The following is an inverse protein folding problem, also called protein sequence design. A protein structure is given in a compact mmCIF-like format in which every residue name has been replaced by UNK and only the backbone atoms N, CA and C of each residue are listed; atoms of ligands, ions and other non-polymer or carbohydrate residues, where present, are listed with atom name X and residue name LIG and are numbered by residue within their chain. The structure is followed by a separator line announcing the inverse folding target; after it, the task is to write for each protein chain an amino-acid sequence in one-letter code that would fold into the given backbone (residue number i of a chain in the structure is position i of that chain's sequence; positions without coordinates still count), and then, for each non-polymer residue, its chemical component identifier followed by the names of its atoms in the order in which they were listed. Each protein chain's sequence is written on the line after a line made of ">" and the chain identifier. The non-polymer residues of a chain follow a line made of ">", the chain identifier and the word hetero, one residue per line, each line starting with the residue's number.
data_IF_312454764404
#
_entry.id   IF_312454764404
#
_cell.length_a   1.000
_cell.length_b   1.000
_cell.length_c   1.000
_cell.angle_alpha   90.00
_cell.angle_beta   90.00
_cell.angle_gamma   90.00
#
_symmetry.space_group_name_H-M   'P 1'
#
loop_
_entity.id
_entity.type
_entity.pdbx_description
1 polymer ?
#
# COMPACT_ATOMS: atom_id res chain seq x y z
N UNK A 1 45.00 19.94 17.69
CA UNK A 1 43.78 19.90 17.60
C UNK A 1 43.15 20.34 15.87
N UNK A 2 43.02 19.01 15.50
CA UNK A 2 42.76 19.13 13.52
C UNK A 2 41.51 19.40 13.34
N UNK A 3 41.25 20.95 12.85
CA UNK A 3 40.04 21.30 12.04
C UNK A 3 39.53 19.90 11.18
N UNK A 4 38.32 19.37 11.71
CA UNK A 4 37.41 18.74 10.51
C UNK A 4 36.90 19.70 9.69
N UNK A 5 36.71 20.27 8.76
CA UNK A 5 36.62 20.83 7.55
C UNK A 5 35.29 19.74 7.37
N UNK A 6 34.00 20.90 7.94
CA UNK A 6 32.98 20.24 7.46
C UNK A 6 32.96 20.24 6.00
N UNK A 7 33.06 18.86 5.97
CA UNK A 7 32.53 18.87 4.11
C UNK A 7 31.20 19.13 3.89
N UNK A 8 30.95 20.13 2.78
CA UNK A 8 29.68 20.71 2.83
C UNK A 8 28.78 19.54 1.79
N UNK A 9 27.90 19.15 1.60
CA UNK A 9 26.68 18.74 1.32
C UNK A 9 27.35 18.43 -0.34
N UNK A 10 27.54 16.86 -1.15
CA UNK A 10 27.67 16.99 -2.33
C UNK A 10 26.73 17.76 -3.60
N UNK A 11 27.18 18.38 -4.15
CA UNK A 11 26.55 19.08 -5.51
C UNK A 11 26.75 17.79 -6.71
N UNK A 12 25.47 17.39 -7.12
CA UNK A 12 25.58 16.42 -8.44
C UNK A 12 24.66 17.22 -9.04
N UNK A 13 25.01 17.20 -10.56
CA UNK A 13 24.41 17.47 -12.05
C UNK A 13 22.94 17.45 -11.84
N UNK A 14 22.04 18.40 -12.46
CA UNK A 14 20.88 17.71 -12.70
C UNK A 14 20.55 17.67 -14.13
N UNK A 15 20.06 15.91 -13.76
CA UNK A 15 19.14 15.37 -15.19
C UNK A 15 17.71 15.80 -15.77
N UNK A 16 18.05 16.46 -17.14
CA UNK A 16 16.42 16.91 -17.67
C UNK A 16 15.35 15.57 -17.88
N UNK A 17 14.96 15.28 -17.11
CA UNK A 17 13.71 14.48 -17.33
C UNK A 17 12.65 14.52 -17.96
N UNK A 18 12.46 15.69 -18.48
CA UNK A 18 11.02 16.06 -19.62
C UNK A 18 9.79 16.52 -18.64
N UNK A 19 8.58 16.68 -18.96
CA UNK A 19 7.58 17.33 -17.61
C UNK A 19 6.96 16.07 -17.14
N UNK A 20 7.15 15.20 -17.24
CA UNK A 20 6.11 14.12 -16.36
C UNK A 20 7.24 12.93 -15.88
N UNK A 21 8.57 13.21 -16.05
CA UNK A 21 9.77 12.06 -15.10
C UNK A 21 9.93 11.17 -15.92
N UNK A 22 10.50 10.37 -15.62
CA UNK A 22 10.96 8.57 -15.93
C UNK A 22 10.12 7.67 -15.30
N UNK A 23 9.25 6.76 -15.76
CA UNK A 23 8.14 5.92 -15.20
C UNK A 23 8.79 4.90 -14.60
N UNK A 24 10.34 4.17 -14.97
CA UNK A 24 11.37 3.56 -14.07
C UNK A 24 12.24 4.19 -13.79
N UNK A 25 12.95 4.25 -12.47
CA UNK A 25 14.13 5.17 -11.96
C UNK A 25 15.47 4.31 -12.30
N UNK A 26 15.51 3.03 -12.71
CA UNK A 26 16.33 2.21 -13.19
C UNK A 26 17.25 3.22 -14.17
N UNK A 27 16.21 3.72 -14.95
CA UNK A 27 16.64 4.62 -16.35
C UNK A 27 17.68 5.99 -16.41
N UNK A 28 17.55 6.42 -14.89
CA UNK A 28 18.07 7.52 -14.62
C UNK A 28 19.36 7.45 -14.63
N UNK A 29 19.91 7.98 -15.61
CA UNK A 29 21.44 8.39 -15.89
C UNK A 29 22.15 8.08 -14.32
N UNK A 30 21.91 9.00 -13.71
CA UNK A 30 22.56 9.43 -12.30
C UNK A 30 21.33 9.19 -11.15
N UNK A 31 21.44 8.05 -10.92
CA UNK A 31 21.02 7.18 -9.53
C UNK A 31 21.80 7.47 -7.97
N UNK A 32 21.63 8.65 -7.72
CA UNK A 32 21.81 9.06 -6.22
C UNK A 32 20.00 9.82 -5.79
N UNK A 33 20.27 9.90 -4.11
CA UNK A 33 19.08 10.78 -3.39
C UNK A 33 18.06 11.55 -4.42
N UNK A 34 18.89 12.66 -4.63
CA UNK A 34 18.65 14.11 -5.46
C UNK A 34 17.60 13.42 -6.22
N UNK A 35 18.29 13.00 -6.75
CA UNK A 35 18.17 12.52 -8.66
C UNK A 35 16.63 12.01 -8.38
N UNK A 36 16.72 10.93 -7.44
CA UNK A 36 15.38 9.96 -7.00
C UNK A 36 14.05 11.07 -6.50
N UNK A 37 14.49 11.92 -5.88
CA UNK A 37 13.49 12.37 -5.06
C UNK A 37 13.09 13.67 -6.09
N UNK A 38 13.70 14.38 -7.20
CA UNK A 38 13.56 14.99 -8.07
C UNK A 38 12.64 14.73 -9.33
N UNK A 39 12.58 12.90 -9.41
CA UNK A 39 12.24 12.70 -10.28
C UNK A 39 10.55 12.14 -9.87
N UNK A 40 10.58 11.49 -8.45
CA UNK A 40 9.24 11.20 -7.36
C UNK A 40 8.14 12.53 -7.44
N UNK A 41 8.88 14.05 -7.51
CA UNK A 41 7.95 15.22 -7.19
C UNK A 41 7.58 15.65 -8.35
N UNK A 42 8.50 15.54 -9.55
CA UNK A 42 8.06 16.18 -11.05
C UNK A 42 6.62 15.41 -11.23
N UNK A 43 7.05 13.75 -11.07
CA UNK A 43 5.58 13.09 -11.10
C UNK A 43 5.01 13.48 -10.23
N UNK A 44 4.76 13.77 -9.46
CA UNK A 44 3.48 13.78 -8.48
C UNK A 44 2.71 15.36 -8.33
N UNK A 45 3.91 15.94 -8.60
CA UNK A 45 2.89 17.65 -9.10
C UNK A 45 1.93 17.45 -10.41
N UNK A 46 2.52 16.24 -11.71
CA UNK A 46 1.63 16.08 -12.42
C UNK A 46 0.20 14.73 -12.23
N UNK A 47 0.50 15.04 -10.74
CA UNK A 47 -0.49 13.35 -10.29
C UNK A 47 -0.17 12.08 -10.87
N UNK A 48 0.94 12.33 -11.52
CA UNK A 48 1.55 10.45 -11.56
C UNK A 48 1.93 10.32 -10.35
N UNK A 49 0.64 9.81 -9.30
CA UNK A 49 1.35 9.09 -8.03
C UNK A 49 2.18 7.43 -8.09
N UNK A 50 2.18 6.99 -8.94
CA UNK A 50 3.52 5.39 -9.06
C UNK A 50 4.89 5.68 -10.08
N UNK A 51 5.31 5.12 -9.62
CA UNK A 51 6.55 5.05 -10.03
C UNK A 51 7.47 4.03 -9.73
N UNK A 52 8.13 3.09 -11.06
CA UNK A 52 8.79 1.96 -11.12
C UNK A 52 10.35 2.30 -10.43
N UNK A 53 11.00 1.62 -9.67
CA UNK A 53 12.29 0.95 -8.85
C UNK A 53 12.59 0.26 -9.29
N UNK A 54 13.10 -0.67 -11.01
CA UNK A 54 12.95 -1.84 -11.90
C UNK A 54 11.82 -2.77 -11.03
N UNK A 55 11.47 -3.85 -10.09
CA UNK A 55 10.81 -4.74 -9.79
C UNK A 55 9.83 -3.73 -8.56
N UNK A 56 10.13 -3.09 -8.03
CA UNK A 56 9.17 -2.25 -6.54
C UNK A 56 8.70 -1.08 -7.04
N UNK A 57 7.67 -0.60 -6.87
CA UNK A 57 6.60 0.20 -6.75
C UNK A 57 7.08 1.31 -5.92
N UNK A 58 7.30 2.62 -5.97
CA UNK A 58 7.14 3.33 -5.62
C UNK A 58 5.75 4.21 -5.31
N UNK A 59 4.74 4.49 -4.36
CA UNK A 59 3.75 4.87 -4.41
C UNK A 59 4.09 6.10 -3.36
N UNK A 60 3.44 7.63 -3.94
CA UNK A 60 3.29 8.57 -3.14
C UNK A 60 1.84 8.87 -2.94
N UNK A 61 1.29 8.91 -1.21
CA UNK A 61 -0.09 9.25 -1.10
C UNK A 61 -0.59 10.46 -1.58
N UNK A 62 -1.70 10.98 -2.42
CA UNK A 62 -1.72 12.01 -2.83
C UNK A 62 -2.39 12.76 -1.71
N UNK A 63 -2.87 11.75 -0.59
CA UNK A 63 -4.09 12.89 -0.08
C UNK A 63 -5.78 13.24 -0.36
N UNK A 64 -5.85 12.84 -1.45
CA UNK A 64 -7.30 12.77 -2.40
C UNK A 64 -7.36 11.01 -2.87
N UNK A 65 -8.89 11.42 -3.72
CA UNK A 65 -9.76 10.11 -4.19
C UNK A 65 -8.94 10.02 -5.43
N UNK A 66 -9.09 9.31 -6.02
CA UNK A 66 -7.92 8.77 -7.19
C UNK A 66 -8.94 7.44 -7.88
N UNK A 67 -9.92 7.53 -8.18
CA UNK A 67 -10.86 6.30 -8.07
C UNK A 67 -11.00 6.20 -9.55
N UNK A 68 -10.64 7.30 -10.52
CA UNK A 68 -9.92 7.25 -11.86
C UNK A 68 -9.50 6.08 -12.49
N UNK A 69 -8.38 5.73 -11.44
CA UNK A 69 -7.37 5.16 -11.76
C UNK A 69 -8.00 3.55 -11.23
N UNK A 70 -8.42 3.42 -10.52
CA UNK A 70 -8.95 1.89 -10.02
C UNK A 70 -10.03 1.02 -10.73
N UNK A 71 -10.38 1.86 -11.63
CA UNK A 71 -12.03 1.42 -12.65
C UNK A 71 -11.69 -0.20 -12.77
N UNK A 72 -12.60 -1.02 -13.04
CA UNK A 72 -12.89 -2.28 -14.07
C UNK A 72 -12.25 -2.35 -15.48
N UNK A 73 -12.25 -1.62 -16.46
CA UNK A 73 -11.37 -0.92 -17.15
C UNK A 73 -9.93 -1.46 -17.28
N UNK A 74 -9.34 -0.93 -16.19
CA UNK A 74 -8.35 -0.43 -15.66
C UNK A 74 -7.64 -1.63 -15.29
N UNK A 75 -8.13 -2.59 -14.31
CA UNK A 75 -7.98 -3.99 -13.30
C UNK A 75 -7.91 -4.93 -15.04
N UNK A 76 -8.69 -5.08 -16.10
CA UNK A 76 -8.57 -5.94 -17.04
C UNK A 76 -7.70 -5.33 -17.63
N UNK A 77 -6.92 -3.92 -17.75
CA UNK A 77 -6.11 -3.64 -19.31
C UNK A 77 -4.55 -4.35 -18.39
N UNK A 78 -4.61 -4.16 -17.07
CA UNK A 78 -3.65 -4.32 -15.84
C UNK A 78 -3.57 -6.26 -16.29
N UNK A 79 -4.44 -6.59 -15.72
CA UNK A 79 -4.65 -8.34 -16.29
C UNK A 79 -4.23 -8.69 -17.70
N UNK A 80 -4.19 -8.55 -18.26
CA UNK A 80 -4.25 -8.29 -19.97
C UNK A 80 -2.51 -8.29 -20.19
N UNK A 81 -1.72 -7.42 -19.82
CA UNK A 81 -0.21 -6.91 -19.84
C UNK A 81 0.59 -8.60 -19.53
N UNK A 82 1.30 -8.40 -20.39
CA UNK A 82 2.23 -9.73 -20.30
C UNK A 82 3.39 -9.63 -19.25
N UNK A 83 4.32 -8.59 -19.81
CA UNK A 83 5.00 -7.94 -18.46
C UNK A 83 5.28 -7.00 -18.26
N UNK A 84 5.38 -7.00 -16.68
CA UNK A 84 5.70 -5.99 -15.28
C UNK A 84 6.87 -4.86 -16.51
N UNK A 85 6.10 -3.25 -17.02
CA UNK A 85 6.67 -2.45 -17.82
C UNK A 85 6.10 -2.06 -18.83
N UNK A 86 4.82 -3.35 -19.72
CA UNK A 86 4.38 -3.38 -20.81
C UNK A 86 3.60 -2.21 -20.68
N UNK A 87 2.62 -1.94 -19.32
CA UNK A 87 2.31 -0.15 -19.02
C UNK A 87 3.13 0.62 -18.03
N UNK A 88 2.13 1.85 -17.69
CA UNK A 88 2.60 2.90 -16.78
C UNK A 88 2.71 1.89 -15.73
N UNK A 89 3.37 2.49 -14.52
CA UNK A 89 3.57 2.08 -13.27
C UNK A 89 2.02 2.71 -12.55
N UNK A 90 1.68 1.60 -12.06
CA UNK A 90 0.64 1.02 -11.43
C UNK A 90 0.63 -0.58 -10.11
N UNK A 91 0.16 -0.07 -9.23
CA UNK A 91 -0.21 -0.88 -8.55
C UNK A 91 -1.14 -2.30 -8.86
N UNK A 92 -1.82 -1.98 -9.66
CA UNK A 92 -2.24 -3.19 -10.69
C UNK A 92 -1.22 -4.56 -11.31
N UNK A 93 -0.27 -3.61 -11.76
CA UNK A 93 0.81 -4.34 -12.35
C UNK A 93 1.64 -5.11 -11.17
N UNK A 94 1.91 -4.84 -10.65
CA UNK A 94 2.69 -5.77 -9.35
C UNK A 94 1.71 -6.80 -9.37
N UNK A 95 0.29 -6.29 -8.67
CA UNK A 95 -0.66 -7.49 -8.39
C UNK A 95 -1.06 -8.41 -9.69
N UNK A 96 -0.61 -7.97 -10.85
CA UNK A 96 -0.78 -9.28 -12.35
C UNK A 96 0.02 -9.52 -12.24
N UNK A 97 1.26 -9.47 -12.13
CA UNK A 97 2.43 -9.50 -12.03
C UNK A 97 2.86 -11.15 -10.94
N UNK A 98 2.14 -10.82 -9.38
CA UNK A 98 1.98 -12.33 -8.64
C UNK A 98 0.92 -12.43 -9.24
N UNK A 99 -0.45 -12.26 -10.10
CA UNK A 99 -0.96 -13.11 -10.29
C UNK A 99 -0.83 -14.21 -11.13
N UNK A 100 0.25 -13.79 -12.26
CA UNK A 100 0.76 -14.77 -13.71
C UNK A 100 1.92 -15.87 -12.99
N UNK A 101 2.13 -15.40 -12.00
CA UNK A 101 3.26 -16.48 -11.53
C UNK A 101 2.89 -17.86 -10.25
N UNK A 102 1.11 -17.40 -10.35
CA UNK A 102 0.37 -18.47 -9.80
C UNK A 102 0.86 -19.74 -10.84
N UNK A 103 0.93 -21.06 -10.15
CA UNK A 103 0.26 -21.48 -8.58
C UNK A 103 1.47 -21.61 -7.76
N UNK A 104 2.92 -21.00 -7.93
CA UNK A 104 3.98 -20.63 -7.36
C UNK A 104 3.12 -19.62 -6.13
N UNK A 105 3.82 -19.50 -4.84
CA UNK A 105 2.89 -18.95 -3.57
C UNK A 105 3.84 -17.47 -4.04
N UNK A 106 3.70 -16.49 -4.09
CA UNK A 106 3.80 -14.98 -3.88
C UNK A 106 3.38 -14.17 -2.89
N UNK A 107 4.28 -13.18 -2.69
CA UNK A 107 4.06 -12.52 -1.80
C UNK A 107 4.43 -10.73 -2.21
N UNK A 108 3.27 -9.94 -1.67
CA UNK A 108 3.28 -8.81 -2.14
C UNK A 108 3.60 -7.84 -0.56
N UNK A 109 5.04 -7.38 -0.44
CA UNK A 109 5.55 -6.55 0.55
C UNK A 109 4.70 -5.07 0.60
N UNK A 110 4.17 -4.75 1.12
CA UNK A 110 3.82 -3.30 1.33
C UNK A 110 3.88 -2.46 2.68
N UNK A 111 5.35 -1.69 2.03
CA UNK A 111 5.80 -1.01 3.54
C UNK A 111 6.01 0.48 3.35
N UNK A 112 6.02 1.27 4.10
CA UNK A 112 6.21 2.67 4.27
C UNK A 112 6.24 3.53 5.94
N UNK A 113 5.97 4.81 5.93
CA UNK A 113 5.59 5.18 6.95
C UNK A 113 4.36 5.23 7.46
N UNK A 114 4.00 5.69 8.66
CA UNK A 114 2.43 5.92 8.99
C UNK A 114 1.51 6.93 8.05
N UNK A 115 0.57 6.96 7.34
CA UNK A 115 -0.12 7.81 6.43
C UNK A 115 0.33 7.29 5.17
N UNK A 116 1.63 6.69 4.99
CA UNK A 116 1.98 6.38 3.26
C UNK A 116 1.15 5.86 2.18
N UNK A 117 -0.10 5.20 2.77
CA UNK A 117 -0.96 4.00 2.04
C UNK A 117 -1.55 3.19 2.03
N UNK A 118 -0.77 2.54 3.28
CA UNK A 118 -0.21 0.83 2.93
C UNK A 118 -1.81 0.27 3.12
N UNK A 119 -2.71 0.78 3.94
CA UNK A 119 -3.62 0.05 4.03
C UNK A 119 -4.55 0.12 2.74
N UNK A 120 -4.51 1.33 1.94
CA UNK A 120 -5.51 1.52 1.11
C UNK A 120 -4.60 0.58 -0.37
N UNK A 121 -3.56 0.95 -0.26
CA UNK A 121 -2.66 -0.08 -1.38
C UNK A 121 -3.55 -1.79 -1.32
N UNK A 122 -3.19 -2.36 -0.02
CA UNK A 122 -3.55 -3.39 0.24
C UNK A 122 -5.27 -3.80 -0.47
N UNK A 123 -6.15 -2.69 -0.06
CA UNK A 123 -7.20 -2.87 -0.29
C UNK A 123 -7.22 -3.04 -1.72
N UNK A 124 -6.71 -1.95 -2.49
CA UNK A 124 -6.87 -1.95 -3.76
C UNK A 124 -6.61 -3.17 -4.30
N UNK A 125 -5.24 -4.06 -3.99
CA UNK A 125 -4.75 -4.96 -4.53
C UNK A 125 -5.45 -6.45 -4.26
N UNK A 126 -6.39 -6.24 -3.15
CA UNK A 126 -7.54 -7.32 -3.15
C UNK A 126 -8.08 -7.00 -4.24
N UNK A 127 -9.13 -5.92 -4.32
CA UNK A 127 -9.96 -6.02 -5.42
C UNK A 127 -9.84 -5.95 -6.62
N UNK A 128 -8.17 -5.97 -6.67
CA UNK A 128 -8.17 -6.44 -8.15
C UNK A 128 -7.75 -7.50 -8.60
N UNK A 129 -7.07 -8.24 -7.10
CA UNK A 129 -7.06 -10.02 -7.61
C UNK A 129 -8.09 -10.55 -7.26
N UNK A 130 -9.05 -10.29 -6.83
CA UNK A 130 -10.52 -10.36 -6.90
C UNK A 130 -11.39 -10.22 -8.45
N UNK A 131 -11.41 -9.12 -8.37
CA UNK A 131 -11.79 -9.07 -10.23
C UNK A 131 -11.60 -9.64 -11.37
N UNK A 132 -10.57 -9.40 -11.60
CA UNK A 132 -10.01 -10.68 -12.12
C UNK A 132 -10.30 -12.29 -11.82
N UNK A 133 -10.47 -12.60 -11.06
CA UNK A 133 -10.20 -13.93 -10.52
C UNK A 133 -11.79 -14.53 -11.69
N UNK A 134 -11.52 -15.91 -12.00
CA UNK A 134 -13.12 -16.22 -12.49
C UNK A 134 -13.98 -16.16 -11.17
N UNK A 135 -15.30 -16.36 -11.52
CA UNK A 135 -16.24 -16.38 -10.42
C UNK A 135 -15.86 -17.99 -9.81
N UNK A 136 -16.41 -17.79 -9.04
CA UNK A 136 -16.42 -19.56 -8.45
C UNK A 136 -17.93 -19.80 -8.32
N UNK A 137 -17.91 -21.23 -8.92
CA UNK A 137 -19.42 -21.96 -9.18
C UNK A 137 -20.32 -21.84 -7.86
N UNK A 138 -21.34 -21.08 -7.95
CA UNK A 138 -22.50 -21.14 -6.84
C UNK A 138 -22.07 -20.49 -5.56
N UNK A 139 -21.02 -19.47 -5.65
CA UNK A 139 -20.72 -18.63 -3.87
C UNK A 139 -20.51 -17.50 -4.46
N UNK A 140 -21.03 -16.51 -3.76
CA UNK A 140 -20.70 -15.06 -3.10
C UNK A 140 -19.09 -15.02 -3.38
N UNK A 141 -19.10 -13.19 -3.89
CA UNK A 141 -17.35 -13.34 -4.06
C UNK A 141 -16.56 -12.94 -2.87
N UNK A 142 -15.61 -13.67 -2.47
CA UNK A 142 -14.76 -13.94 -1.25
C UNK A 142 -14.47 -12.87 -0.59
N UNK A 143 -14.05 -11.93 -1.65
CA UNK A 143 -13.16 -10.72 -1.35
C UNK A 143 -14.29 -9.69 -0.59
N UNK A 144 -15.52 -9.65 -1.06
CA UNK A 144 -16.89 -8.57 -0.56
C UNK A 144 -16.22 -8.49 1.31
N UNK A 145 -16.21 -9.91 1.83
CA UNK A 145 -16.10 -11.02 3.25
C UNK A 145 -15.21 -10.29 3.88
N UNK A 146 -14.09 -10.26 2.91
CA UNK A 146 -12.68 -9.88 2.86
C UNK A 146 -12.56 -8.40 3.31
N UNK A 147 -13.46 -7.42 2.70
CA UNK A 147 -13.18 -6.08 2.62
C UNK A 147 -14.19 -5.67 3.52
N UNK A 148 -15.21 -6.32 4.33
CA UNK A 148 -16.61 -5.84 5.40
C UNK A 148 -15.58 -6.30 6.56
N UNK A 149 -14.71 -7.23 6.27
CA UNK A 149 -13.36 -7.93 7.97
C UNK A 149 -13.02 -6.71 8.56
N UNK A 150 -12.54 -5.59 7.54
CA UNK A 150 -11.43 -4.84 8.01
C UNK A 150 -11.68 -3.95 9.09
N UNK A 151 -12.64 -2.72 9.17
CA UNK A 151 -13.04 -2.05 9.89
C UNK A 151 -13.22 -3.11 11.24
N UNK A 152 -13.95 -4.06 11.55
CA UNK A 152 -13.59 -4.67 13.02
C UNK A 152 -11.84 -5.00 13.25
N UNK A 153 -10.89 -5.53 12.49
CA UNK A 153 -9.93 -5.41 12.65
C UNK A 153 -9.15 -4.61 12.73
N UNK A 154 -9.66 -3.41 12.30
CA UNK A 154 -8.90 -1.76 12.16
C UNK A 154 -9.59 -1.24 13.80
N UNK A 155 -10.47 -1.68 14.47
CA UNK A 155 -11.00 -1.38 15.73
C UNK A 155 -9.94 -1.74 16.56
N UNK A 156 -9.85 -3.11 17.08
CA UNK A 156 -9.25 -3.24 17.85
C UNK A 156 -7.35 -3.54 17.79
N UNK A 157 -7.16 -3.18 16.49
CA UNK A 157 -5.38 -2.98 16.34
C UNK A 157 -5.15 -1.88 16.04
N UNK A 158 -5.82 -0.55 15.63
CA UNK A 158 -5.59 0.69 15.44
C UNK A 158 -5.80 1.65 16.19
N UNK A 159 -4.72 2.67 16.06
CA UNK A 159 -4.90 3.50 17.58
C UNK A 159 -4.43 4.94 17.47
N UNK A 160 -5.04 5.94 17.55
CA UNK A 160 -4.53 7.23 17.52
C UNK A 160 -2.80 7.49 18.11
N UNK A 161 -2.23 7.77 17.32
CA UNK A 161 -0.55 8.59 17.74
C UNK A 161 -0.63 10.19 17.04
N UNK A 162 0.44 10.99 17.62
CA UNK A 162 0.46 12.09 17.54
C UNK A 162 0.83 12.01 15.71
N UNK A 163 1.18 11.35 14.72
CA UNK A 163 1.68 12.03 13.81
C UNK A 163 0.32 11.42 12.88
N UNK A 164 -0.54 10.56 13.53
CA UNK A 164 -1.69 9.52 12.49
C UNK A 164 -2.85 8.95 13.33
N UNK A 165 -4.02 9.81 13.20
CA UNK A 165 -5.23 9.17 14.14
C UNK A 165 -5.77 8.17 13.93
N UNK A 166 -5.21 7.49 12.64
CA UNK A 166 -5.72 6.14 12.32
C UNK A 166 -4.49 5.04 12.31
N UNK A 167 -3.47 4.72 12.96
CA UNK A 167 -2.45 3.77 12.85
C UNK A 167 -2.23 2.56 12.86
N UNK A 168 -2.24 1.47 12.20
CA UNK A 168 -2.56 0.17 12.53
C UNK A 168 -1.09 -0.15 13.69
N UNK A 169 -1.14 -0.43 14.89
CA UNK A 169 -0.32 -0.71 15.98
C UNK A 169 0.15 -2.21 16.18
N UNK A 170 0.05 -3.56 14.67
CA UNK A 170 0.05 -4.56 14.68
C UNK A 170 0.50 -4.96 12.63
N UNK A 171 1.68 -5.75 12.98
CA UNK A 171 1.70 -5.96 11.32
C UNK A 171 0.40 -6.96 10.97
N UNK A 172 0.46 -6.86 9.77
CA UNK A 172 -1.01 -7.57 9.07
C UNK A 172 -0.67 -8.44 7.82
N UNK A 173 -0.99 -9.78 7.74
CA UNK A 173 -0.53 -10.77 6.92
C UNK A 173 -1.87 -11.05 6.37
N UNK A 174 -2.67 -10.72 4.99
CA UNK A 174 -3.83 -11.24 3.87
C UNK A 174 -3.10 -12.38 3.36
N UNK A 175 -3.52 -13.85 3.55
CA UNK A 175 -3.19 -14.31 2.52
C UNK A 175 -4.37 -14.49 1.59
N UNK A 176 -4.29 -14.81 0.52
CA UNK A 176 -5.56 -14.79 -0.32
C UNK A 176 -4.99 -16.62 -1.10
N UNK A 177 -6.02 -17.29 -0.95
CA UNK A 177 -5.85 -19.13 -1.42
C UNK A 177 -6.36 -19.00 -2.91
N UNK A 178 -5.58 -19.26 -4.21
CA UNK A 178 -6.08 -19.44 -5.45
C UNK A 178 -6.73 -21.15 -5.32
N UNK A 179 -7.67 -21.46 -6.26
CA UNK A 179 -7.52 -22.98 -6.63
C UNK A 179 -8.28 -22.56 -8.09
N UNK A 180 -7.72 -23.37 -8.87
CA UNK A 180 -7.81 -23.29 -10.67
C UNK A 180 -8.14 -22.01 -11.11
N UNK A 181 -7.35 -20.89 -10.32
CA UNK A 181 -7.68 -19.73 -10.62
C UNK A 181 -8.45 -18.58 -10.10
N UNK A 182 -9.36 -19.83 -9.84
CA UNK A 182 -10.17 -18.72 -9.06
C UNK A 182 -9.93 -18.25 -7.06
N UNK A 183 -10.71 -17.38 -6.79
CA UNK A 183 -10.62 -16.72 -4.96
C UNK A 183 -11.36 -17.91 -4.29
N UNK A 184 -10.22 -19.10 -3.94
CA UNK A 184 -11.48 -19.88 -3.15
C UNK A 184 -11.47 -19.68 -1.53
N UNK A 185 -10.29 -18.44 -1.20
CA UNK A 185 -10.56 -18.20 0.67
C UNK A 185 -9.20 -16.87 1.03
N UNK A 186 -9.42 -16.56 2.13
CA UNK A 186 -8.71 -15.96 2.52
C UNK A 186 -8.32 -16.43 3.68
N UNK A 187 -7.08 -15.73 4.39
CA UNK A 187 -6.64 -15.67 6.00
C UNK A 187 -6.28 -14.55 6.28
N UNK A 188 -6.49 -14.09 7.34
CA UNK A 188 -5.70 -12.78 8.09
C UNK A 188 -5.13 -13.38 9.21
N UNK A 189 -3.78 -13.19 9.41
CA UNK A 189 -2.82 -13.16 10.39
C UNK A 189 -2.55 -11.87 10.98
N UNK A 190 -2.16 -11.83 12.47
CA UNK A 190 -1.59 -10.40 13.36
C UNK A 190 -0.28 -11.14 13.61
N UNK A 191 0.45 -10.10 13.25
CA UNK A 191 1.81 -10.29 14.58
C UNK A 191 2.44 -8.94 15.03
N UNK A 192 2.77 -9.09 16.02
CA UNK A 192 3.76 -7.71 16.79
C UNK A 192 2.26 -6.70 17.22
N UNK A 193 1.67 -7.24 18.20
CA UNK A 193 0.69 -6.41 18.50
C UNK A 193 1.38 -5.44 19.80
N UNK A 194 0.96 -4.12 19.55
CA UNK A 194 1.98 -3.46 20.60
C UNK A 194 0.96 -3.31 22.13
N UNK A 195 1.23 -4.58 22.86
CA UNK A 195 0.80 -4.97 23.84
C UNK A 195 0.72 -3.77 24.66
N UNK A 196 1.77 -3.53 25.14
CA UNK A 196 2.06 -2.06 26.29
C UNK A 196 0.63 -0.99 26.18
N UNK A 197 0.28 -0.94 24.97
CA UNK A 197 -0.73 0.49 24.19
C UNK A 197 -1.78 0.10 24.96
N UNK A 198 -2.29 -1.15 25.92
CA UNK A 198 -3.73 -1.61 26.54
C UNK A 198 -3.27 -0.98 27.99
N UNK A 199 -2.15 -1.02 28.30
CA UNK A 199 -2.06 -0.41 29.74
C UNK A 199 -1.07 1.03 29.78
N UNK A 200 -1.03 0.93 28.92
CA UNK A 200 0.12 2.56 28.97
C UNK A 200 -0.11 3.44 27.93
N UNK A 201 -0.01 5.00 28.10
CA UNK A 201 -0.09 5.68 26.54
C UNK A 201 0.40 7.28 26.83
N UNK A 202 1.65 7.25 25.80
CA UNK A 202 2.85 8.46 26.16
C UNK A 202 1.03 9.73 26.07
N UNK A 203 1.48 10.95 26.23
CA UNK A 203 0.90 12.53 26.10
C UNK A 203 0.49 12.44 24.77
N UNK A 204 -0.58 12.45 24.02
CA UNK A 204 -1.26 12.49 22.83
C UNK A 204 -1.59 11.82 22.22
N UNK A 205 -1.22 10.46 22.96
CA UNK A 205 -1.91 8.97 22.08
C UNK A 205 -2.89 8.42 22.57
N UNK A 206 -3.85 7.88 22.15
CA UNK A 206 -4.72 7.18 22.57
C UNK A 206 -4.77 5.50 22.53
N UNK A 207 -6.03 4.60 23.64
CA UNK A 207 -5.32 3.15 23.28
C UNK A 207 -6.31 3.20 21.80
N UNK A 208 -6.31 1.70 21.99
CA UNK A 208 -7.08 1.16 20.90
C UNK A 208 -8.51 1.53 20.72
N UNK A 209 -9.00 1.39 19.07
CA UNK A 209 -10.12 2.38 18.75
C UNK A 209 -11.40 1.86 19.74
N UNK A 210 -11.52 0.27 19.32
CA UNK A 210 -12.26 -0.38 20.07
C UNK A 210 -13.03 0.17 21.13
N UNK A 211 -12.47 0.17 22.60
CA UNK A 211 -12.33 1.11 23.74
C UNK A 211 -13.23 2.17 24.01
N UNK A 212 -13.13 3.02 22.67
CA UNK A 212 -13.57 4.40 22.70
C UNK A 212 -15.00 4.44 21.86
N UNK A 213 -14.98 3.42 20.98
CA UNK A 213 -16.14 3.21 20.33
C UNK A 213 -17.28 2.03 20.82
N UNK A 214 -16.43 0.99 21.72
CA UNK A 214 -17.79 0.26 22.82
C UNK A 214 -18.01 1.27 23.58
N UNK A 215 -17.05 2.24 24.39
CA UNK A 215 -17.91 3.36 25.16
C UNK A 215 -18.92 4.31 24.69
N UNK A 216 -18.73 4.81 23.73
CA UNK A 216 -19.43 5.72 22.32
C UNK A 216 -20.89 4.90 22.19
N UNK A 217 -20.75 3.59 22.03
CA UNK A 217 -21.85 3.05 21.27
C UNK A 217 -23.25 2.11 21.95
N UNK A 218 -22.68 2.31 23.75
CA UNK A 218 -23.34 1.60 24.55
C UNK A 218 -24.83 2.74 24.51
N UNK A 219 -25.87 2.12 24.55
CA UNK A 219 -27.32 2.67 25.18
C UNK A 219 -26.99 2.92 26.55
N UNK A 220 -28.26 3.28 27.42
CA UNK A 220 -28.13 3.75 28.26
C UNK A 220 -28.47 2.27 29.64
N UNK A 221 -28.57 1.26 28.94
CA UNK A 221 -28.79 0.15 29.58
C UNK A 221 -28.13 -0.37 29.79
N UNK A 222 -26.64 -0.50 29.11
CA UNK A 222 -25.31 -1.19 28.70
C UNK A 222 -24.10 -0.82 29.76
#
# INVERSE_FOLDING_TARGET
>A
MGNAEEEGDPVWPREELGPTGVEDMTRLHDLHEAALLWNLKLRYEQGLIYTYAGSILVAVNPYRPVDALYGLQTARRYHAAEALGDLPPHLFAIAAAARSSLPYPQAILISGESGAGKTESTKLAVQFLAAVAPAPPGRAPVSEQILEAAPLLEAFGNARTPKNHNSSRFGKLLELYFKDGALAGARVAHYLLEKSRIVTQSPGERNYHVFYELLAGLDEEQ
#
